data_IF_420261820070
#
_entry.id   IF_420261820070
#
_cell.length_a   1.000
_cell.length_b   1.000
_cell.length_c   1.000
_cell.angle_alpha   90.00
_cell.angle_beta   90.00
_cell.angle_gamma   90.00
#
_symmetry.space_group_name_H-M   'P 1'
#
loop_
_entity.id
_entity.type
_entity.pdbx_description
1 polymer ?
#
# COMPACT_ATOMS: atom_id res chain seq x y z
N UNK A 1 26.46 1.05 70.46
CA UNK A 1 25.59 0.85 69.30
C UNK A 1 25.40 2.32 68.41
N UNK A 2 24.24 3.28 68.96
CA UNK A 2 23.59 4.22 68.31
C UNK A 2 24.62 5.12 66.98
N UNK A 3 26.23 5.39 67.82
CA UNK A 3 27.12 6.04 66.68
C UNK A 3 27.37 5.20 65.50
N UNK A 4 26.98 3.72 65.43
CA UNK A 4 27.55 2.90 64.22
C UNK A 4 26.39 2.53 63.37
N UNK A 5 25.48 2.89 64.00
CA UNK A 5 23.84 2.97 63.19
C UNK A 5 23.89 4.54 62.13
N UNK A 6 24.01 5.36 63.10
CA UNK A 6 24.75 6.63 62.13
C UNK A 6 25.26 6.98 61.38
N UNK A 7 26.68 5.85 61.49
CA UNK A 7 27.19 6.37 60.16
C UNK A 7 26.94 5.08 59.11
N UNK A 8 26.09 4.06 59.60
CA UNK A 8 25.48 3.34 58.23
C UNK A 8 24.67 3.91 57.38
N UNK A 9 23.24 4.82 58.57
CA UNK A 9 22.52 5.44 57.78
C UNK A 9 23.06 6.71 56.70
N UNK A 10 23.91 7.16 57.29
CA UNK A 10 24.91 8.27 56.40
C UNK A 10 25.22 7.78 54.80
N UNK A 11 26.17 6.52 54.57
CA UNK A 11 26.93 5.84 54.46
C UNK A 11 25.75 5.45 53.56
N UNK A 12 24.53 5.21 53.86
CA UNK A 12 23.03 4.52 52.88
C UNK A 12 22.56 5.83 52.11
N UNK A 13 22.51 6.79 53.10
CA UNK A 13 21.86 7.89 52.21
C UNK A 13 23.01 8.56 50.63
N UNK A 14 23.73 8.47 51.46
CA UNK A 14 25.45 9.09 50.59
C UNK A 14 25.28 8.01 49.28
N UNK A 15 24.86 6.82 49.31
CA UNK A 15 25.05 6.18 48.37
C UNK A 15 23.69 5.58 47.60
N UNK A 16 22.86 5.76 48.26
CA UNK A 16 21.45 6.32 47.24
C UNK A 16 21.24 7.55 46.56
N UNK A 17 21.69 8.36 47.02
CA UNK A 17 22.06 9.42 45.95
C UNK A 17 23.39 9.70 45.25
N UNK A 18 24.26 8.29 45.34
CA UNK A 18 25.07 8.12 43.97
C UNK A 18 24.34 7.46 42.98
N UNK A 19 23.46 6.39 43.32
CA UNK A 19 22.66 5.81 42.80
C UNK A 19 21.86 6.39 41.75
N UNK A 20 21.01 7.33 42.68
CA UNK A 20 20.41 8.36 42.26
C UNK A 20 20.51 9.21 41.01
N UNK A 21 22.12 9.90 40.73
CA UNK A 21 22.78 10.68 40.36
C UNK A 21 23.14 9.82 39.28
N UNK A 22 23.81 8.56 38.73
CA UNK A 22 24.30 7.78 38.24
C UNK A 22 22.85 7.60 37.03
N UNK A 23 21.60 7.35 37.92
CA UNK A 23 20.28 6.70 37.22
C UNK A 23 19.97 8.43 36.40
N UNK A 24 20.02 9.45 36.80
CA UNK A 24 19.70 11.09 36.17
C UNK A 24 20.95 11.17 34.94
N UNK A 25 21.94 10.52 35.13
CA UNK A 25 22.94 10.91 33.73
C UNK A 25 22.62 9.73 33.02
N UNK A 26 22.52 8.91 33.23
CA UNK A 26 22.07 7.14 32.52
C UNK A 26 20.83 7.97 31.62
N UNK A 27 19.93 8.40 32.34
CA UNK A 27 18.46 8.60 31.65
C UNK A 27 18.87 9.85 30.91
N UNK A 28 19.82 11.06 31.03
CA UNK A 28 19.77 12.47 30.26
C UNK A 28 21.02 11.36 29.22
N UNK A 29 21.73 11.06 29.29
CA UNK A 29 22.66 10.24 28.59
C UNK A 29 22.06 9.03 27.30
N UNK A 30 20.88 8.89 27.61
CA UNK A 30 20.04 7.72 26.51
C UNK A 30 18.92 9.19 25.73
N UNK A 31 19.17 9.92 26.50
CA UNK A 31 17.73 10.97 26.17
C UNK A 31 18.76 11.95 25.15
N UNK A 32 20.29 11.91 25.36
CA UNK A 32 20.50 12.34 24.54
C UNK A 32 21.68 11.53 23.06
N UNK A 33 21.04 10.39 23.49
CA UNK A 33 21.91 9.22 22.39
C UNK A 33 20.65 9.03 21.29
N UNK A 34 19.17 8.98 22.05
CA UNK A 34 17.94 9.45 21.08
C UNK A 34 17.36 10.22 20.42
N UNK A 35 18.14 11.34 20.91
CA UNK A 35 17.86 12.31 19.87
C UNK A 35 18.32 12.47 18.53
N UNK A 36 17.63 13.09 17.56
CA UNK A 36 17.30 12.95 15.89
C UNK A 36 18.65 13.36 16.01
N UNK A 37 19.97 12.63 14.60
CA UNK A 37 20.71 13.76 14.53
C UNK A 37 20.81 14.38 13.17
N UNK A 38 20.86 16.16 13.04
CA UNK A 38 20.47 16.48 11.96
C UNK A 38 21.78 15.94 11.10
N UNK A 39 21.51 16.18 10.05
CA UNK A 39 22.83 16.26 8.74
C UNK A 39 23.35 17.84 8.65
N UNK A 40 24.24 17.89 8.95
CA UNK A 40 25.17 19.01 8.55
C UNK A 40 24.70 20.06 7.22
N UNK A 41 24.47 21.44 7.23
CA UNK A 41 24.12 22.02 6.17
C UNK A 41 23.23 22.12 5.19
N UNK A 42 21.61 21.05 6.23
CA UNK A 42 20.14 21.04 5.60
C UNK A 42 19.29 21.66 6.12
N UNK A 43 18.57 22.97 5.94
CA UNK A 43 17.66 23.08 6.87
C UNK A 43 16.82 21.97 7.25
N UNK A 44 16.16 22.17 8.35
CA UNK A 44 15.60 21.92 9.46
C UNK A 44 14.69 21.97 10.19
N UNK A 45 13.61 21.34 10.52
CA UNK A 45 12.97 22.60 12.06
C UNK A 45 13.57 22.58 13.15
N UNK A 46 13.97 23.53 13.66
CA UNK A 46 14.64 23.59 14.89
C UNK A 46 13.84 22.97 16.52
N UNK A 47 12.67 22.81 16.86
CA UNK A 47 11.69 22.50 17.40
C UNK A 47 11.61 20.46 17.38
N UNK A 48 11.74 20.44 16.00
CA UNK A 48 11.91 18.68 15.98
C UNK A 48 13.25 18.53 16.71
N UNK A 49 14.30 18.99 16.81
CA UNK A 49 15.55 18.29 17.24
C UNK A 49 15.58 18.62 18.37
N UNK A 50 14.80 19.00 19.46
CA UNK A 50 14.92 18.83 20.31
C UNK A 50 13.96 17.96 21.20
N UNK A 51 12.95 17.13 20.01
CA UNK A 51 12.01 16.02 20.59
C UNK A 51 12.52 14.50 19.80
N UNK A 52 12.21 13.94 21.27
CA UNK A 52 12.38 12.54 21.01
C UNK A 52 11.42 11.98 19.68
N UNK A 53 10.57 12.61 19.41
CA UNK A 53 9.42 12.58 18.42
C UNK A 53 9.66 12.65 17.15
N UNK A 54 10.45 14.26 16.94
CA UNK A 54 10.80 14.57 16.18
C UNK A 54 9.27 15.32 15.65
N UNK A 55 9.31 15.41 14.01
CA UNK A 55 8.42 16.17 13.34
C UNK A 55 6.93 15.51 13.30
N UNK A 56 7.15 13.96 13.99
CA UNK A 56 5.91 13.64 13.74
C UNK A 56 4.54 13.44 14.36
N UNK A 57 4.43 14.20 15.71
CA UNK A 57 3.32 14.90 15.89
C UNK A 57 2.57 15.44 14.96
N UNK A 58 3.13 16.81 14.42
CA UNK A 58 2.56 17.76 13.66
C UNK A 58 2.34 17.15 12.43
N UNK A 59 3.28 16.04 11.64
CA UNK A 59 2.95 15.40 10.94
C UNK A 59 1.42 14.29 10.96
N UNK A 60 1.41 13.53 11.84
CA UNK A 60 0.18 12.89 12.27
C UNK A 60 -0.83 14.01 12.81
N UNK A 61 -0.84 14.98 13.47
CA UNK A 61 -2.27 16.07 13.50
C UNK A 61 -2.79 16.45 11.88
N UNK A 62 -1.66 16.81 11.20
CA UNK A 62 -1.92 17.18 9.42
C UNK A 62 -2.91 15.79 8.81
N UNK A 63 -1.85 14.92 8.65
CA UNK A 63 -2.47 13.24 7.94
C UNK A 63 -4.50 13.01 8.66
N UNK A 64 -4.24 13.56 10.12
CA UNK A 64 -5.59 13.40 10.28
C UNK A 64 -6.83 14.30 9.87
N UNK A 65 -6.08 15.01 9.82
CA UNK A 65 -7.03 16.09 8.89
C UNK A 65 -7.05 16.22 7.40
N UNK A 66 -5.92 16.22 6.72
CA UNK A 66 -6.33 16.38 5.37
C UNK A 66 -6.13 14.82 4.56
N UNK A 67 -5.57 13.92 5.37
CA UNK A 67 -5.30 12.49 4.95
C UNK A 67 -4.18 12.35 4.02
N UNK A 68 -3.08 13.74 4.15
CA UNK A 68 -2.31 13.33 3.11
C UNK A 68 -0.91 13.69 3.90
N UNK A 69 0.24 12.21 3.71
CA UNK A 69 1.32 12.84 4.05
C UNK A 69 2.28 13.51 3.45
N UNK A 70 2.16 13.11 2.13
CA UNK A 70 2.85 13.98 0.67
C UNK A 70 2.66 15.26 0.96
N UNK A 71 1.55 15.89 1.17
CA UNK A 71 1.38 17.16 1.13
C UNK A 71 2.20 17.75 2.35
N UNK A 72 2.12 17.02 3.35
CA UNK A 72 2.86 17.92 4.74
C UNK A 72 4.12 18.26 4.24
N UNK A 73 5.07 16.81 4.04
CA UNK A 73 6.39 16.73 3.17
C UNK A 73 6.54 17.87 2.36
N UNK A 74 6.05 18.32 1.25
CA UNK A 74 6.28 19.40 0.52
C UNK A 74 5.68 20.49 1.03
N UNK A 75 4.94 21.13 1.73
CA UNK A 75 4.71 21.51 3.05
C UNK A 75 5.87 22.74 3.72
N UNK A 76 6.88 21.37 4.15
CA UNK A 76 8.06 22.06 4.70
C UNK A 76 9.15 22.33 3.68
N UNK A 77 8.97 22.42 2.54
CA UNK A 77 10.05 22.69 1.69
C UNK A 77 9.56 24.17 1.04
N UNK A 78 8.55 24.49 1.32
CA UNK A 78 7.97 26.15 1.49
C UNK A 78 7.96 26.78 2.30
N UNK A 79 7.64 25.87 3.76
CA UNK A 79 7.75 26.86 5.17
C UNK A 79 9.57 27.45 5.63
N UNK A 80 10.40 26.07 5.30
CA UNK A 80 12.08 26.42 4.61
C UNK A 80 12.62 27.46 4.16
N UNK A 81 11.79 28.02 2.87
CA UNK A 81 12.15 28.05 1.46
C UNK A 81 13.51 27.83 0.78
N UNK A 82 13.35 26.39 0.87
CA UNK A 82 14.63 25.50 1.12
C UNK A 82 13.91 24.18 0.04
N UNK A 83 14.84 24.26 -1.08
CA UNK A 83 14.66 22.89 -2.24
C UNK A 83 14.90 21.62 -1.73
N UNK A 84 16.07 21.71 -0.65
CA UNK A 84 16.03 20.72 -0.02
C UNK A 84 16.13 20.70 1.68
N UNK A 85 15.19 19.81 2.14
CA UNK A 85 15.21 19.73 3.87
C UNK A 85 15.25 18.67 4.39
N UNK A 86 15.42 18.65 5.89
CA UNK A 86 15.48 17.18 6.53
C UNK A 86 14.33 17.24 7.33
N UNK A 87 13.74 15.83 7.52
CA UNK A 87 12.49 15.69 8.19
C UNK A 87 12.69 14.80 9.18
N UNK A 88 12.64 14.77 10.64
CA UNK A 88 12.56 13.77 11.44
C UNK A 88 11.04 12.58 11.62
N UNK A 89 11.11 11.97 10.98
CA UNK A 89 9.09 11.43 10.58
C UNK A 89 9.61 9.77 11.12
N UNK A 90 10.85 9.62 11.32
CA UNK A 90 10.34 8.28 12.51
C UNK A 90 11.22 8.43 14.29
N UNK A 91 10.97 7.94 15.40
CA UNK A 91 11.86 7.95 16.43
C UNK A 91 13.38 6.74 16.23
N UNK A 92 14.46 7.36 16.76
CA UNK A 92 15.34 6.41 16.81
C UNK A 92 15.99 6.06 15.49
N UNK A 93 15.60 6.77 14.52
CA UNK A 93 15.67 6.58 13.25
C UNK A 93 16.89 8.01 12.44
N UNK A 94 17.44 7.62 11.16
CA UNK A 94 17.83 8.82 10.32
C UNK A 94 16.94 9.73 9.86
N UNK A 95 17.16 10.96 9.71
CA UNK A 95 16.79 11.77 8.96
C UNK A 95 16.08 11.72 7.76
N UNK A 96 14.78 11.99 7.10
CA UNK A 96 14.14 12.17 5.78
C UNK A 96 14.85 13.16 4.87
N UNK A 97 15.27 13.25 4.31
CA UNK A 97 16.13 14.21 3.22
C UNK A 97 14.66 14.46 2.29
N UNK A 98 14.04 15.78 1.83
CA UNK A 98 13.27 15.55 0.93
C UNK A 98 13.63 16.74 0.12
N UNK A 99 13.67 16.81 -0.85
CA UNK A 99 13.94 17.27 -2.06
C UNK A 99 13.25 17.50 -3.49
N UNK A 100 12.72 18.97 -2.95
CA UNK A 100 12.04 19.46 -4.44
C UNK A 100 12.16 20.24 -5.82
N UNK A 101 13.53 19.79 -5.82
CA UNK A 101 14.08 20.54 -7.26
C UNK A 101 13.85 19.56 -8.37
N UNK A 102 13.48 19.95 -9.08
CA UNK A 102 12.93 18.75 -10.52
C UNK A 102 14.57 18.49 -11.05
N UNK A 103 15.39 19.32 -11.10
CA UNK A 103 16.32 18.55 -12.05
C UNK A 103 17.12 18.02 -10.90
N UNK A 104 17.23 18.11 -9.77
CA UNK A 104 18.04 16.90 -8.86
C UNK A 104 16.91 15.85 -8.84
N UNK A 105 15.80 15.47 -8.75
CA UNK A 105 15.20 14.67 -8.66
C UNK A 105 15.28 13.48 -9.77
N UNK A 106 15.50 14.38 -11.01
CA UNK A 106 15.49 13.89 -12.00
C UNK A 106 16.98 13.21 -12.45
N UNK A 107 17.43 13.49 -11.86
CA UNK A 107 18.84 13.48 -11.91
C UNK A 107 19.27 12.03 -11.36
N UNK A 108 18.95 12.26 -9.87
CA UNK A 108 18.81 10.81 -8.89
C UNK A 108 18.11 9.89 -9.60
N UNK A 109 16.79 10.17 -10.58
CA UNK A 109 15.71 9.08 -10.50
C UNK A 109 16.43 8.40 -11.68
N UNK A 110 17.24 8.80 -12.68
CA UNK A 110 17.77 8.42 -13.85
C UNK A 110 19.05 7.95 -13.90
N UNK A 111 19.95 8.93 -13.34
CA UNK A 111 21.96 8.50 -13.20
C UNK A 111 22.14 8.15 -12.20
N UNK A 112 21.34 8.66 -11.48
CA UNK A 112 22.32 7.96 -9.70
C UNK A 112 21.90 6.93 -9.32
N UNK A 113 20.95 5.83 -9.54
CA UNK A 113 20.22 4.61 -9.26
C UNK A 113 21.37 3.32 -8.91
N UNK A 114 22.56 3.74 -8.41
CA UNK A 114 23.78 3.04 -7.83
C UNK A 114 23.80 3.84 -6.59
N UNK A 115 23.68 4.93 -6.61
CA UNK A 115 24.16 5.78 -5.15
C UNK A 115 22.73 5.55 -4.15
N UNK A 116 21.82 5.49 -5.17
CA UNK A 116 20.47 5.46 -4.19
C UNK A 116 19.49 4.10 -4.57
N UNK A 117 18.92 3.49 -3.55
CA UNK A 117 18.29 2.61 -3.36
C UNK A 117 17.12 2.54 -2.41
N UNK A 118 16.28 1.38 -2.85
CA UNK A 118 15.08 1.40 -2.45
C UNK A 118 14.57 1.74 -0.57
N UNK A 119 13.81 2.51 -0.67
CA UNK A 119 13.76 2.90 0.97
C UNK A 119 13.45 1.81 1.90
N UNK A 120 14.30 2.22 3.02
CA UNK A 120 13.82 0.90 4.53
C UNK A 120 12.52 0.78 4.67
N UNK A 121 11.78 2.42 4.79
CA UNK A 121 10.60 2.55 5.04
C UNK A 121 9.49 2.21 4.14
N UNK A 122 9.58 2.10 3.09
CA UNK A 122 8.61 1.34 1.95
C UNK A 122 8.22 -0.15 2.21
N UNK A 123 9.75 -0.72 2.43
CA UNK A 123 10.12 -2.13 3.04
C UNK A 123 9.13 -2.77 4.30
N UNK A 124 9.08 -1.52 4.80
CA UNK A 124 8.14 -1.68 6.13
C UNK A 124 6.96 -2.21 6.05
N UNK A 125 6.83 -0.90 5.57
CA UNK A 125 5.07 -0.71 4.61
C UNK A 125 4.86 -1.52 4.27
N UNK A 126 5.57 -2.23 3.07
CA UNK A 126 5.49 -3.52 2.54
C UNK A 126 5.28 -4.63 3.26
N UNK A 127 6.03 -5.07 3.75
CA UNK A 127 6.31 -6.34 4.97
C UNK A 127 4.94 -6.84 5.89
N UNK A 128 3.98 -5.73 5.72
CA UNK A 128 3.23 -6.33 6.80
C UNK A 128 1.84 -6.80 5.91
N UNK A 129 1.84 -6.66 4.46
CA UNK A 129 1.00 -7.15 3.41
C UNK A 129 1.51 -8.14 2.53
N UNK A 130 2.41 -8.11 2.04
CA UNK A 130 3.53 -8.68 0.97
C UNK A 130 5.25 -8.76 1.04
N UNK A 131 5.30 -9.68 1.87
CA UNK A 131 6.30 -9.50 2.59
C UNK A 131 7.78 -10.52 1.57
N UNK A 132 7.17 -11.07 0.36
CA UNK A 132 8.47 -11.46 -0.16
C UNK A 132 8.09 -10.64 -1.46
N UNK A 133 7.41 -9.94 -2.18
CA UNK A 133 7.95 -9.10 -3.31
C UNK A 133 8.98 -7.93 -3.61
N UNK A 134 9.01 -8.19 -4.57
CA UNK A 134 10.18 -7.50 -5.43
C UNK A 134 10.15 -6.12 -5.22
N UNK A 135 9.18 -5.38 -5.29
CA UNK A 135 9.27 -3.82 -4.49
C UNK A 135 9.95 -3.77 -3.06
N UNK A 136 9.72 -4.64 -1.98
CA UNK A 136 10.88 -4.74 -0.61
C UNK A 136 11.77 -4.53 -0.90
N UNK A 137 12.59 -5.53 -1.96
CA UNK A 137 13.98 -6.01 -1.87
C UNK A 137 14.83 -4.58 -2.35
N UNK A 138 16.03 -4.28 -2.11
CA UNK A 138 17.14 -3.65 -3.12
C UNK A 138 17.37 -4.07 -4.15
N UNK A 139 17.71 -3.29 -4.56
CA UNK A 139 18.50 -3.44 -6.14
C UNK A 139 19.87 -4.95 -6.11
N UNK A 140 19.57 -5.84 -5.71
CA UNK A 140 20.34 -7.11 -5.73
C UNK A 140 20.05 -7.76 -6.57
N UNK A 141 20.70 -8.85 -6.32
CA UNK A 141 20.61 -10.36 -7.20
C UNK A 141 19.21 -10.92 -6.73
N UNK A 142 18.74 -11.34 -5.89
CA UNK A 142 17.81 -11.57 -5.51
C UNK A 142 16.43 -10.50 -5.93
N UNK A 143 16.93 -9.24 -6.13
CA UNK A 143 15.58 -8.12 -6.86
C UNK A 143 15.63 -8.92 -8.50
N UNK A 144 16.85 -8.77 -8.90
CA UNK A 144 16.48 -9.12 -10.28
C UNK A 144 16.18 -10.45 -10.81
N UNK A 145 16.35 -11.32 -9.64
CA UNK A 145 15.59 -12.86 -9.67
C UNK A 145 14.03 -12.98 -9.72
N UNK A 146 13.66 -11.83 -8.66
CA UNK A 146 12.23 -11.54 -8.65
C UNK A 146 11.05 -10.74 -9.72
N UNK A 147 11.97 -9.99 -10.32
CA UNK A 147 11.29 -9.06 -11.02
C UNK A 147 11.41 -9.56 -12.44
N UNK A 148 12.92 -10.42 -12.60
CA UNK A 148 12.54 -11.00 -14.02
C UNK A 148 11.06 -12.18 -14.14
N UNK A 149 10.29 -12.71 -12.91
CA UNK A 149 9.36 -13.52 -13.01
C UNK A 149 8.21 -12.86 -13.76
N UNK A 150 8.13 -11.11 -13.13
CA UNK A 150 6.76 -9.93 -14.18
C UNK A 150 7.68 -9.33 -15.26
N UNK A 151 8.72 -9.66 -15.73
CA UNK A 151 9.60 -8.65 -16.34
C UNK A 151 8.45 -8.87 -18.09
N UNK A 152 7.68 -10.11 -18.25
CA UNK A 152 7.05 -10.53 -19.23
C UNK A 152 5.48 -9.46 -19.42
N UNK A 153 5.36 -9.43 -18.41
CA UNK A 153 3.54 -8.86 -18.47
C UNK A 153 3.94 -7.40 -18.50
N UNK A 154 4.60 -6.95 -19.09
CA UNK A 154 4.87 -5.23 -19.29
C UNK A 154 5.61 -4.88 -20.52
N UNK A 155 5.78 -6.23 -21.47
CA UNK A 155 6.00 -5.65 -22.01
C UNK A 155 5.30 -5.26 -23.29
N UNK A 156 5.33 -4.13 -24.03
CA UNK A 156 3.97 -3.67 -25.40
C UNK A 156 3.32 -4.94 -25.78
N UNK A 157 3.89 -6.04 -26.69
CA UNK A 157 3.47 -7.10 -27.42
C UNK A 157 1.93 -7.74 -25.92
N UNK A 158 2.56 -7.99 -24.92
CA UNK A 158 1.67 -8.28 -24.15
C UNK A 158 0.37 -7.37 -23.60
N UNK A 159 0.87 -6.41 -23.19
CA UNK A 159 -0.07 -4.84 -23.01
C UNK A 159 -0.97 -4.88 -24.38
N UNK A 160 -0.44 -5.08 -25.37
CA UNK A 160 -2.00 -4.67 -26.69
C UNK A 160 -2.85 -5.92 -26.94
N UNK A 161 -1.46 -7.08 -26.90
CA UNK A 161 -2.80 -8.92 -26.63
C UNK A 161 -3.85 -8.78 -25.52
N UNK A 162 -3.38 -8.44 -24.62
CA UNK A 162 -3.98 -9.20 -23.06
C UNK A 162 -4.66 -7.78 -22.42
N UNK A 163 -3.42 -7.35 -22.16
CA UNK A 163 -4.52 -6.09 -21.28
C UNK A 163 -5.14 -5.05 -21.98
N UNK A 164 -5.00 -4.69 -23.23
CA UNK A 164 -5.98 -3.84 -23.43
C UNK A 164 -7.42 -4.73 -23.87
N UNK A 165 -7.62 -5.50 -24.73
CA UNK A 165 -9.04 -6.26 -24.47
C UNK A 165 -9.50 -5.95 -23.51
N UNK A 166 -9.12 -6.68 -22.39
CA UNK A 166 -9.44 -6.56 -20.60
C UNK A 166 -10.13 -5.19 -20.40
N UNK A 167 -9.17 -4.53 -20.42
CA UNK A 167 -9.56 -2.72 -20.00
C UNK A 167 -10.67 -2.06 -21.23
N UNK A 168 -10.40 -2.35 -22.39
CA UNK A 168 -11.85 -1.87 -23.16
C UNK A 168 -13.22 -2.69 -22.58
N UNK A 169 -13.10 -4.30 -22.04
CA UNK A 169 -14.25 -4.72 -21.81
C UNK A 169 -14.76 -4.02 -20.59
N UNK A 170 -13.85 -3.80 -19.93
CA UNK A 170 -14.08 -3.52 -18.09
C UNK A 170 -14.58 -1.76 -18.28
N UNK A 171 -14.40 -1.01 -19.28
CA UNK A 171 -14.52 -0.08 -19.60
C UNK A 171 -15.73 0.17 -20.17
N UNK A 172 -16.46 -1.00 -21.09
CA UNK A 172 -17.58 -0.89 -21.97
C UNK A 172 -18.83 -0.82 -20.37
N UNK A 173 -18.32 -2.18 -19.54
CA UNK A 173 -19.29 -2.00 -18.36
C UNK A 173 -19.31 -1.54 -17.98
N UNK A 174 -18.41 -0.46 -17.62
CA UNK A 174 -18.39 0.95 -16.49
C UNK A 174 -19.91 1.94 -17.36
N UNK A 175 -19.61 1.97 -19.08
CA UNK A 175 -20.05 2.86 -19.60
C UNK A 175 -21.65 2.52 -19.56
N UNK A 176 -22.15 1.32 -19.79
CA UNK A 176 -23.41 0.22 -19.59
C UNK A 176 -23.66 1.05 -17.95
N UNK A 177 -22.87 0.83 -17.47
CA UNK A 177 -23.35 1.18 -15.90
C UNK A 177 -24.06 2.55 -16.08
N UNK A 178 -22.87 3.35 -16.76
CA UNK A 178 -23.39 5.16 -16.24
C UNK A 178 -24.88 5.55 -17.54
N UNK A 179 -24.89 4.24 -18.67
CA UNK A 179 -26.09 4.34 -19.53
C UNK A 179 -26.95 4.56 -18.60
N UNK A 180 -27.13 3.54 -17.66
CA UNK A 180 -28.12 3.36 -17.13
C UNK A 180 -28.26 3.92 -15.36
N UNK A 181 -27.49 4.70 -14.93
CA UNK A 181 -27.34 5.41 -13.84
C UNK A 181 -28.14 6.68 -14.60
N UNK A 182 -27.55 7.11 -15.96
CA UNK A 182 -28.07 8.46 -16.77
C UNK A 182 -29.81 7.95 -16.71
N UNK A 183 -30.07 7.15 -17.45
CA UNK A 183 -31.71 6.79 -17.58
C UNK A 183 -32.57 7.03 -16.33
N UNK A 184 -32.07 6.44 -15.03
CA UNK A 184 -32.42 6.51 -13.77
C UNK A 184 -32.68 8.30 -13.35
N UNK A 185 -31.22 8.74 -13.58
CA UNK A 185 -30.85 10.12 -12.82
C UNK A 185 -32.00 11.16 -13.78
N UNK A 186 -32.57 11.22 -14.73
CA UNK A 186 -33.66 11.84 -15.45
C UNK A 186 -32.87 13.43 -15.91
N UNK A 187 -31.35 13.48 -15.88
CA UNK A 187 -31.25 14.52 -15.86
C UNK A 187 -30.25 15.13 -14.74
N UNK A 188 -30.57 14.63 -13.76
CA UNK A 188 -29.81 15.02 -12.45
C UNK A 188 -28.35 14.11 -12.71
N UNK A 189 -27.41 15.21 -11.47
CA UNK A 189 -26.07 14.66 -11.35
C UNK A 189 -25.74 13.19 -10.60
N UNK A 190 -24.60 12.86 -10.58
CA UNK A 190 -24.33 11.47 -9.68
C UNK A 190 -22.70 11.26 -9.74
N UNK A 191 -22.36 10.60 -8.25
CA UNK A 191 -21.00 10.44 -8.31
C UNK A 191 -20.31 9.01 -9.13
N UNK A 192 -19.63 9.68 -9.36
CA UNK A 192 -18.73 8.67 -10.38
C UNK A 192 -17.52 7.62 -10.20
N UNK A 193 -16.96 8.48 -8.72
CA UNK A 193 -15.57 7.97 -8.39
C UNK A 193 -15.30 6.78 -8.26
N UNK A 194 -16.83 6.23 -7.17
CA UNK A 194 -16.77 4.55 -7.00
C UNK A 194 -16.96 3.87 -8.23
N UNK A 195 -17.49 4.23 -9.51
CA UNK A 195 -17.39 3.61 -10.72
C UNK A 195 -16.29 3.64 -11.03
N UNK A 196 -15.17 4.24 -10.94
CA UNK A 196 -14.43 4.40 -11.60
C UNK A 196 -13.11 3.52 -10.93
N UNK A 197 -13.65 3.78 -9.88
CA UNK A 197 -12.50 2.55 -9.08
C UNK A 197 -12.59 1.36 -9.02
N UNK A 198 -14.09 1.00 -8.90
CA UNK A 198 -14.56 -0.49 -8.81
C UNK A 198 -14.26 -1.17 -11.22
N UNK A 199 -14.12 -0.12 -12.03
CA UNK A 199 -14.10 -0.41 -13.32
C UNK A 199 -12.36 -0.88 -13.28
N UNK A 200 -11.66 0.16 -12.69
CA UNK A 200 -10.06 -0.13 -12.59
C UNK A 200 -10.12 -1.33 -11.58
N UNK A 201 -10.62 -1.94 -10.59
CA UNK A 201 -10.27 -2.75 -9.95
C UNK A 201 -11.00 -4.14 -11.03
N UNK A 202 -11.56 -3.95 -11.38
CA UNK A 202 -12.64 -5.12 -12.33
C UNK A 202 -11.07 -5.25 -13.51
N UNK A 203 -10.74 -4.27 -14.24
CA UNK A 203 -9.53 -4.40 -15.31
C UNK A 203 -8.42 -4.87 -14.20
N UNK A 204 -7.92 -4.85 -13.72
CA UNK A 204 -7.05 -5.46 -12.64
C UNK A 204 -7.35 -6.77 -12.13
N UNK A 205 -8.30 -7.18 -11.83
CA UNK A 205 -8.55 -8.44 -11.82
C UNK A 205 -8.78 -9.62 -12.70
N UNK A 206 -9.54 -8.86 -13.84
CA UNK A 206 -9.27 -9.41 -15.21
C UNK A 206 -7.85 -9.86 -15.62
N UNK A 207 -7.34 -8.41 -15.92
CA UNK A 207 -5.74 -8.83 -16.57
C UNK A 207 -4.80 -9.72 -15.29
N UNK A 208 -5.20 -9.93 -14.34
CA UNK A 208 -4.60 -10.75 -13.28
C UNK A 208 -4.90 -12.17 -13.36
N UNK A 209 -6.09 -12.78 -13.31
CA UNK A 209 -5.99 -13.97 -13.15
C UNK A 209 -7.26 -14.51 -14.98
N UNK A 210 -7.45 -13.26 -15.70
CA UNK A 210 -7.72 -13.80 -17.31
C UNK A 210 -9.53 -13.57 -17.10
N UNK A 211 -9.72 -13.88 -18.23
CA UNK A 211 -11.53 -14.01 -18.50
C UNK A 211 -12.12 -15.50 -18.18
N UNK A 212 -12.94 -15.62 -17.52
CA UNK A 212 -13.66 -16.50 -16.63
C UNK A 212 -13.61 -16.84 -14.63
N UNK A 213 -13.72 -15.53 -14.61
CA UNK A 213 -13.80 -15.03 -13.37
C UNK A 213 -15.62 -15.03 -12.97
N UNK A 214 -16.33 -16.04 -12.81
CA UNK A 214 -17.64 -15.76 -12.49
C UNK A 214 -17.88 -15.25 -11.07
N UNK A 215 -18.21 -13.98 -11.09
CA UNK A 215 -18.91 -13.51 -9.63
C UNK A 215 -18.04 -12.43 -9.14
N UNK A 216 -16.37 -12.89 -9.78
CA UNK A 216 -15.32 -11.34 -9.28
C UNK A 216 -15.74 -9.59 -9.74
N UNK A 217 -16.95 -9.88 -10.68
CA UNK A 217 -16.72 -8.40 -11.26
C UNK A 217 -17.47 -7.09 -10.00
N UNK A 218 -16.80 -6.35 -9.72
CA UNK A 218 -17.18 -5.40 -8.81
C UNK A 218 -18.79 -4.49 -9.55
N UNK A 219 -18.53 -4.54 -11.03
CA UNK A 219 -19.42 -3.35 -12.21
C UNK A 219 -20.55 -4.33 -12.11
N UNK A 220 -20.61 -5.53 -12.86
CA UNK A 220 -21.47 -6.50 -13.31
C UNK A 220 -22.34 -6.61 -12.45
N UNK A 221 -22.53 -6.97 -11.51
CA UNK A 221 -23.58 -7.10 -10.72
C UNK A 221 -24.30 -5.45 -9.99
N UNK A 222 -23.83 -4.52 -10.36
CA UNK A 222 -24.69 -3.38 -10.22
C UNK A 222 -25.17 -2.99 -11.50
N UNK A 223 -24.54 -3.36 -12.85
CA UNK A 223 -25.50 -2.98 -14.23
C UNK A 223 -26.36 -3.69 -14.21
N UNK A 224 -26.36 -5.18 -13.82
CA UNK A 224 -27.50 -5.90 -13.79
C UNK A 224 -28.47 -5.51 -12.87
N UNK A 225 -28.46 -5.49 -11.76
CA UNK A 225 -29.34 -4.76 -11.28
C UNK A 225 -29.90 -3.50 -11.33
N UNK A 226 -29.36 -2.37 -11.72
CA UNK A 226 -30.00 -1.36 -11.95
C UNK A 226 -30.67 -1.18 -13.33
N UNK A 227 -30.19 -2.51 -14.20
CA UNK A 227 -30.83 -2.58 -15.48
C UNK A 227 -32.50 -2.93 -15.33
N UNK A 228 -32.23 -4.15 -14.17
CA UNK A 228 -33.54 -4.39 -13.35
C UNK A 228 -35.06 -3.63 -12.93
N UNK A 229 -34.04 -2.48 -12.61
CA UNK A 229 -34.98 -1.41 -12.10
C UNK A 229 -35.86 -0.23 -13.11
N UNK A 230 -37.04 -0.34 -13.13
CA UNK A 230 -37.87 0.56 -13.94
C UNK A 230 -37.56 1.78 -13.70
N UNK A 231 -37.54 2.25 -12.13
CA UNK A 231 -37.65 3.43 -11.32
C UNK A 231 -36.90 3.58 -10.56
N UNK A 232 -36.34 4.67 -9.30
CA UNK A 232 -35.41 4.59 -8.31
C UNK A 232 -36.58 4.70 -7.81
N UNK A 233 -36.70 4.32 -6.06
CA UNK A 233 -37.69 4.61 -5.65
C UNK A 233 -37.41 5.99 -4.90
N UNK A 234 -38.67 6.11 -4.38
CA UNK A 234 -39.86 7.31 -4.26
C UNK A 234 -38.93 8.80 -3.06
N UNK A 235 -37.86 7.65 -2.23
CA UNK A 235 -36.98 8.46 -1.19
C UNK A 235 -35.51 9.04 -1.74
N UNK A 236 -35.88 8.39 -2.88
CA UNK A 236 -34.12 9.28 -3.49
C UNK A 236 -34.62 10.22 -4.44
N UNK A 237 -35.90 10.72 -4.46
CA UNK A 237 -35.95 12.25 -5.20
C UNK A 237 -36.35 13.09 -4.14
N UNK A 238 -35.10 13.46 -3.59
CA UNK A 238 -35.09 14.95 -3.13
C UNK A 238 -35.43 15.87 -4.20
N UNK A 239 -36.74 16.69 -3.82
CA UNK A 239 -36.74 17.89 -4.89
C UNK A 239 -36.04 18.84 -5.20
N UNK A 240 -34.40 19.07 -4.80
CA UNK A 240 -33.45 20.11 -5.04
C UNK A 240 -33.02 19.46 -6.43
N UNK A 241 -33.01 20.32 -7.55
CA UNK A 241 -31.87 20.16 -8.66
C UNK A 241 -30.33 20.27 -8.41
N UNK A 242 -29.75 20.16 -7.31
CA UNK A 242 -29.01 20.20 -7.65
C UNK A 242 -28.06 19.41 -6.37
N UNK A 243 -29.15 18.47 -5.79
CA UNK A 243 -28.46 17.19 -4.99
C UNK A 243 -28.33 15.85 -5.95
N UNK A 244 -26.88 15.08 -5.69
CA UNK A 244 -26.89 14.23 -6.48
C UNK A 244 -27.20 13.13 -6.28
N UNK A 245 -28.05 12.58 -7.32
CA UNK A 245 -29.13 10.98 -6.86
C UNK A 245 -27.98 9.54 -6.32
N UNK A 246 -28.18 9.64 -5.56
CA UNK A 246 -27.85 8.48 -4.45
C UNK A 246 -28.49 7.18 -4.96
N UNK A 247 -27.59 5.80 -5.51
CA UNK A 247 -27.77 4.80 -6.55
C UNK A 247 -28.14 3.71 -5.36
N UNK A 248 -29.16 2.58 -4.99
CA UNK A 248 -29.28 1.58 -4.35
C UNK A 248 -27.56 0.83 -4.80
N UNK A 249 -27.20 0.07 -4.06
CA UNK A 249 -25.63 -0.55 -4.21
C UNK A 249 -26.08 -1.97 -4.07
N UNK A 250 -25.71 -3.11 -4.80
CA UNK A 250 -25.53 -4.46 -4.49
C UNK A 250 -24.55 -4.41 -3.65
N UNK A 251 -24.90 -5.58 -2.55
CA UNK A 251 -23.97 -5.73 -1.95
C UNK A 251 -22.30 -6.49 -2.34
N UNK A 252 -21.48 -6.42 -2.15
CA UNK A 252 -20.29 -6.31 -2.97
C UNK A 252 -19.96 -7.95 -2.48
N UNK A 253 -19.70 -8.61 -4.11
CA UNK A 253 -18.96 -9.82 -3.48
C UNK A 253 -18.10 -9.60 -2.32
N UNK A 254 -17.88 -11.09 -1.75
CA UNK A 254 -17.75 -11.24 0.01
C UNK A 254 -15.62 -10.69 -0.66
N UNK A 255 -15.23 -11.77 -1.46
CA UNK A 255 -14.02 -11.10 -2.63
C UNK A 255 -13.30 -9.95 -2.51
N UNK A 256 -14.52 -9.53 -3.44
CA UNK A 256 -13.77 -8.34 -3.97
C UNK A 256 -13.88 -7.28 -2.55
N UNK A 257 -15.02 -7.27 -1.53
CA UNK A 257 -14.53 -7.22 -0.38
C UNK A 257 -13.33 -6.24 0.81
N UNK A 258 -13.02 -8.22 0.75
CA UNK A 258 -11.89 -8.91 1.33
C UNK A 258 -10.89 -8.10 0.29
N UNK A 259 -10.37 -7.64 -0.73
CA UNK A 259 -9.42 -7.43 -1.21
C UNK A 259 -9.21 -5.88 -1.35
N UNK A 260 -10.48 -4.91 -1.28
CA UNK A 260 -10.98 -3.86 -0.93
C UNK A 260 -10.46 -3.13 0.89
N UNK A 261 -10.94 -4.31 1.75
CA UNK A 261 -10.56 -4.12 3.20
C UNK A 261 -9.01 -4.21 3.41
N UNK A 262 -8.06 -5.29 2.46
CA UNK A 262 -6.64 -5.64 2.50
C UNK A 262 -6.14 -4.32 2.13
N UNK A 263 -6.55 -3.58 1.07
CA UNK A 263 -5.72 -2.00 0.84
C UNK A 263 -5.80 -0.93 1.54
N UNK A 264 -7.28 -0.91 1.80
CA UNK A 264 -7.45 0.43 3.07
C UNK A 264 -6.68 -0.03 4.00
N UNK A 265 -5.95 -1.47 4.79
CA UNK A 265 -5.00 -1.92 5.80
C UNK A 265 -3.95 -1.03 5.28
N UNK A 266 -3.17 -0.90 4.72
CA UNK A 266 -2.19 -0.39 3.58
C UNK A 266 -2.01 0.58 4.06
N UNK A 267 -3.11 1.47 3.75
CA UNK A 267 -3.39 3.01 3.96
C UNK A 267 -3.57 3.84 5.34
N UNK A 268 -4.20 2.64 6.41
CA UNK A 268 -4.15 2.58 7.47
C UNK A 268 -2.67 2.65 7.98
N UNK A 269 -1.24 1.34 7.68
CA UNK A 269 -0.59 1.72 8.04
C UNK A 269 0.40 2.31 7.81
N UNK A 270 0.66 2.95 6.38
CA UNK A 270 1.35 4.50 5.94
C UNK A 270 0.80 5.02 6.93
N UNK A 271 -0.33 4.99 7.66
CA UNK A 271 -0.41 6.69 8.24
C UNK A 271 -0.50 6.18 9.86
N UNK A 272 0.25 5.14 9.76
CA UNK A 272 0.92 4.71 11.76
C UNK A 272 2.54 5.00 11.77
N UNK A 273 2.33 5.41 13.02
CA UNK A 273 4.19 5.68 13.59
C UNK A 273 4.66 4.29 13.28
N UNK A 274 4.27 3.12 13.72
CA UNK A 274 5.05 2.05 13.57
C UNK A 274 4.28 1.24 12.49
N UNK A 275 4.56 0.71 11.35
CA UNK A 275 4.06 0.54 10.19
C UNK A 275 3.91 -1.13 10.32
N UNK A 276 5.07 -1.63 11.02
CA UNK A 276 5.39 -3.14 11.34
C UNK A 276 4.37 -3.16 12.25
N UNK A 277 4.39 -2.49 13.55
CA UNK A 277 3.54 -3.07 14.84
C UNK A 277 1.55 -2.74 14.53
N UNK A 278 1.64 -1.81 13.47
CA UNK A 278 0.42 -1.52 12.80
C UNK A 278 -0.05 -2.46 12.45
N UNK A 279 0.52 -2.88 11.64
CA UNK A 279 0.35 -4.20 10.47
C UNK A 279 -0.12 -5.33 11.15
N UNK A 280 0.73 -5.46 12.64
CA UNK A 280 0.83 -6.75 13.20
C UNK A 280 -0.18 -6.79 14.25
N UNK A 281 -0.77 -5.74 14.47
CA UNK A 281 -2.33 -5.38 15.22
C UNK A 281 -3.49 -6.07 14.20
N UNK A 282 -3.23 -5.09 13.16
CA UNK A 282 -4.18 -5.23 12.19
C UNK A 282 -4.02 -6.58 11.95
N UNK A 283 -3.57 -7.81 11.73
CA UNK A 283 -3.85 -8.90 11.02
C UNK A 283 -3.94 -9.96 12.35
N UNK A 284 -3.97 -9.01 13.67
CA UNK A 284 -4.65 -9.93 14.79
C UNK A 284 -6.38 -9.99 14.50
N UNK A 285 -6.88 -9.08 14.25
CA UNK A 285 -7.97 -8.85 13.69
C UNK A 285 -8.85 -10.02 13.16
N UNK A 286 -9.88 -10.31 13.20
CA UNK A 286 -10.79 -11.55 12.47
C UNK A 286 -11.11 -11.24 11.16
N UNK A 287 -11.27 -9.76 11.09
CA UNK A 287 -11.94 -9.14 9.69
C UNK A 287 -10.75 -9.59 8.65
N UNK A 288 -9.39 -9.26 9.46
CA UNK A 288 -8.32 -9.44 8.62
C UNK A 288 -7.98 -10.51 8.16
N UNK A 289 -7.94 -11.57 9.43
CA UNK A 289 -7.40 -13.13 8.65
C UNK A 289 -8.79 -13.48 7.90
N UNK A 290 -9.47 -13.25 7.82
CA UNK A 290 -10.73 -13.46 7.11
C UNK A 290 -10.72 -12.96 5.64
N UNK A 291 -10.15 -12.36 5.36
CA UNK A 291 -9.71 -11.67 4.48
C UNK A 291 -8.40 -11.93 3.22
N UNK A 292 -7.84 -12.31 4.32
CA UNK A 292 -6.25 -12.76 4.20
C UNK A 292 -6.56 -14.16 3.41
N UNK A 293 -7.54 -15.08 4.25
CA UNK A 293 -7.60 -16.36 3.98
C UNK A 293 -8.11 -16.13 2.62
N UNK A 294 -9.76 -15.48 2.25
CA UNK A 294 -10.43 -15.28 0.78
C UNK A 294 -9.33 -15.27 -0.03
N UNK A 295 -8.62 -14.63 0.12
CA UNK A 295 -7.51 -14.06 -0.64
C UNK A 295 -6.69 -15.26 -0.99
N UNK A 296 -5.94 -15.87 -0.63
CA UNK A 296 -5.04 -16.92 -0.09
C UNK A 296 -5.62 -18.11 -1.11
N UNK A 297 -7.53 -18.17 -0.97
CA UNK A 297 -8.03 -19.36 -1.39
C UNK A 297 -8.06 -18.77 -2.74
N UNK A 298 -8.47 -17.48 -3.16
CA UNK A 298 -8.81 -17.42 -4.40
C UNK A 298 -7.26 -17.27 -5.23
N UNK A 299 -5.88 -16.93 -4.48
CA UNK A 299 -4.84 -16.78 -5.55
C UNK A 299 -4.29 -18.50 -5.93
N UNK A 300 -4.47 -19.34 -4.90
CA UNK A 300 -4.72 -20.89 -5.18
C UNK A 300 -5.12 -21.22 -6.24
N UNK A 301 -6.63 -21.34 -6.03
CA UNK A 301 -7.33 -21.51 -7.01
C UNK A 301 -6.69 -20.99 -8.80
N UNK A 302 -6.52 -19.82 -8.59
CA UNK A 302 -6.47 -19.37 -9.90
C UNK A 302 -5.36 -19.60 -10.59
N UNK A 303 -3.83 -19.85 -9.75
CA UNK A 303 -2.93 -20.60 -9.97
C UNK A 303 -3.06 -21.92 -10.61
N UNK A 304 -4.08 -22.96 -10.01
CA UNK A 304 -3.77 -24.02 -10.02
C UNK A 304 -4.66 -24.01 -11.64
N UNK A 305 -5.68 -23.58 -11.80
CA UNK A 305 -6.36 -23.24 -13.26
C UNK A 305 -5.66 -22.52 -13.94
N UNK A 306 -4.66 -21.73 -13.45
CA UNK A 306 -3.61 -21.36 -14.85
C UNK A 306 -2.67 -22.82 -15.34
N UNK A 307 -1.80 -23.37 -13.89
CA UNK A 307 -1.32 -24.38 -14.17
C UNK A 307 -2.10 -25.42 -15.32
N UNK A 308 -3.34 -25.65 -14.92
CA UNK A 308 -4.24 -26.34 -15.99
C UNK A 308 -4.04 -25.97 -17.43
N UNK A 309 -4.63 -24.72 -17.53
CA UNK A 309 -4.56 -24.11 -18.96
C UNK A 309 -3.38 -24.18 -19.45
N UNK A 310 -2.11 -23.62 -18.90
CA UNK A 310 -0.74 -23.89 -19.59
C UNK A 310 -0.16 -24.87 -19.84
N UNK A 311 -0.71 -26.11 -19.14
CA UNK A 311 -0.59 -27.48 -19.36
C UNK A 311 -1.29 -28.16 -20.68
N UNK A 312 -2.57 -27.90 -20.93
CA UNK A 312 -3.53 -28.16 -22.33
C UNK A 312 -2.84 -27.58 -23.31
N UNK A 313 -1.75 -26.35 -23.33
CA UNK A 313 -1.46 -26.16 -24.77
C UNK A 313 -2.64 -24.75 -25.47
N UNK A 314 -3.74 -24.62 -24.72
CA UNK A 314 -5.15 -23.75 -25.06
C UNK A 314 -4.29 -22.15 -25.14
N UNK A 315 -4.35 -21.67 -26.33
CA UNK A 315 -4.58 -20.10 -26.34
C UNK A 315 -3.12 -19.43 -25.11
N UNK A 316 -2.26 -20.07 -25.36
CA UNK A 316 -1.02 -20.02 -24.55
C UNK A 316 -1.22 -19.33 -22.88
N UNK A 317 -1.37 -17.19 -23.36
CA UNK A 317 -1.52 -16.32 -22.61
C UNK A 317 -2.81 -16.00 -22.44
N UNK A 318 -3.40 -15.98 -21.31
CA UNK A 318 -4.74 -14.78 -21.46
C UNK A 318 -4.88 -14.02 -20.64
N UNK A 319 -3.96 -14.12 -19.27
CA UNK A 319 -3.28 -13.15 -18.24
C UNK A 319 -2.49 -12.79 -17.69
N UNK A 320 -1.92 -12.26 -16.70
CA UNK A 320 -0.65 -12.18 -15.82
C UNK A 320 -0.21 -13.54 -15.25
N UNK A 321 -1.10 -13.95 -14.37
CA UNK A 321 -0.41 -15.45 -14.02
C UNK A 321 -0.88 -16.72 -14.58
N UNK A 322 -0.87 -16.79 -16.34
CA UNK A 322 -0.73 -17.77 -17.00
C UNK A 322 0.89 -17.78 -17.79
N UNK A 323 1.01 -16.12 -17.92
CA UNK A 323 2.21 -15.93 -18.03
C UNK A 323 3.52 -16.34 -17.49
N UNK A 324 3.07 -15.71 -15.69
CA UNK A 324 3.95 -16.47 -14.71
C UNK A 324 4.03 -17.60 -14.41
N UNK A 325 3.05 -18.46 -14.50
CA UNK A 325 3.18 -19.76 -14.72
C UNK A 325 4.15 -20.31 -15.31
N UNK A 326 4.08 -19.86 -17.04
CA UNK A 326 4.71 -20.34 -18.36
C UNK A 326 6.36 -19.69 -18.01
N UNK A 327 6.85 -18.51 -17.26
CA UNK A 327 8.01 -18.10 -17.40
C UNK A 327 8.65 -19.33 -15.75
N UNK A 328 7.92 -19.42 -15.08
CA UNK A 328 8.36 -20.19 -14.01
C UNK A 328 8.68 -21.74 -14.21
N UNK A 329 8.02 -22.22 -15.14
CA UNK A 329 8.44 -23.73 -15.95
C UNK A 329 8.86 -23.86 -16.75
N UNK A 330 9.60 -22.03 -18.04
CA UNK A 330 10.51 -22.50 -18.36
C UNK A 330 11.72 -22.43 -17.61
N UNK A 331 11.72 -21.16 -16.72
CA UNK A 331 12.98 -21.36 -15.88
C UNK A 331 13.22 -22.44 -14.83
N UNK A 332 12.50 -23.33 -14.57
CA UNK A 332 12.45 -24.84 -13.46
C UNK A 332 13.18 -25.69 -14.79
N UNK A 333 12.74 -25.46 -16.10
CA UNK A 333 13.19 -26.57 -17.11
C UNK A 333 14.78 -26.06 -17.00
N UNK A 334 15.05 -24.91 -17.14
CA UNK A 334 16.81 -24.22 -17.35
C UNK A 334 17.52 -24.57 -16.59
N UNK A 335 16.99 -24.62 -15.18
CA UNK A 335 18.02 -24.62 -13.99
C UNK A 335 17.97 -26.75 -13.63
N UNK A 336 17.01 -27.05 -14.06
CA UNK A 336 16.84 -28.43 -14.21
C UNK A 336 16.09 -29.01 -12.55
N UNK A 337 14.99 -28.39 -12.53
CA UNK A 337 14.30 -28.64 -11.13
C UNK A 337 12.88 -28.25 -11.50
N UNK A 338 12.03 -28.48 -10.68
CA UNK A 338 10.64 -29.21 -10.43
C UNK A 338 10.14 -27.35 -10.51
N UNK A 339 9.08 -26.93 -11.02
CA UNK A 339 8.33 -25.63 -10.96
C UNK A 339 7.97 -25.37 -9.70
N UNK A 340 7.50 -24.00 -8.89
CA UNK A 340 7.55 -23.94 -8.06
C UNK A 340 6.39 -22.99 -7.80
N UNK A 341 5.06 -23.19 -8.05
CA UNK A 341 3.86 -22.47 -8.02
C UNK A 341 3.65 -22.16 -6.64
N UNK A 342 3.28 -22.75 -5.72
CA UNK A 342 2.98 -22.61 -4.32
C UNK A 342 3.51 -21.78 -3.46
N UNK A 343 4.51 -21.18 -3.86
CA UNK A 343 5.82 -20.46 -3.25
C UNK A 343 5.01 -19.01 -2.48
N UNK A 344 5.70 -18.30 -1.41
CA UNK A 344 4.92 -17.37 -1.00
C UNK A 344 5.63 -15.95 -1.55
N UNK A 345 6.94 -16.57 -2.27
CA UNK A 345 7.05 -15.15 -3.52
C UNK A 345 6.05 -15.25 -4.73
N UNK A 346 5.69 -16.13 -5.45
CA UNK A 346 4.54 -16.64 -6.09
C UNK A 346 3.87 -15.82 -6.18
N UNK A 347 2.43 -16.31 -4.88
CA UNK A 347 1.71 -15.30 -4.37
C UNK A 347 1.84 -13.96 -4.13
N UNK A 348 2.74 -13.41 -3.78
CA UNK A 348 3.18 -11.97 -3.11
C UNK A 348 3.11 -11.04 -4.25
N UNK A 349 3.98 -11.57 -5.37
CA UNK A 349 4.38 -11.33 -6.93
C UNK A 349 2.46 -11.30 -7.67
N UNK A 350 2.32 -12.31 -7.43
CA UNK A 350 0.63 -11.69 -7.98
C UNK A 350 -0.75 -10.82 -7.88
N UNK A 351 -0.03 -10.56 -6.31
CA UNK A 351 -0.67 -9.77 -5.19
C UNK A 351 -0.75 -7.81 -5.74
N UNK A 352 0.20 -7.84 -6.05
CA UNK A 352 0.53 -5.97 -6.36
C UNK A 352 -0.69 -4.91 -7.21
N UNK A 353 -1.01 -5.73 -8.11
CA UNK A 353 -2.11 -4.54 -9.18
C UNK A 353 -3.27 -4.66 -8.82
N UNK A 354 -4.35 -5.19 -7.40
CA UNK A 354 -5.00 -4.13 -7.32
C UNK A 354 -4.72 -3.21 -5.91
N UNK A 355 -3.98 -3.77 -5.16
CA UNK A 355 -3.22 -2.56 -4.43
C UNK A 355 -2.67 -0.64 -4.82
N UNK A 356 -2.56 -0.62 -6.44
CA UNK A 356 -1.93 0.52 -6.76
C UNK A 356 -3.07 1.47 -7.16
N UNK A 357 -4.47 0.68 -6.97
CA UNK A 357 -5.81 1.93 -7.89
C UNK A 357 -6.29 2.82 -6.74
N UNK A 358 -6.11 2.51 -5.16
CA UNK A 358 -6.53 3.41 -4.33
C UNK A 358 -5.62 4.31 -4.07
N UNK A 359 -5.16 4.97 -4.84
CA UNK A 359 -5.09 6.85 -4.68
C UNK A 359 -6.06 7.34 -4.79
N UNK A 360 -6.63 7.58 -3.40
CA UNK A 360 -7.87 8.82 -3.12
C UNK A 360 -6.67 9.97 -3.50
N UNK A 361 -6.71 10.81 -4.35
CA UNK A 361 -6.57 12.06 -4.76
C UNK A 361 -8.54 12.41 -4.31
N UNK A 362 -8.42 12.64 -2.91
CA UNK A 362 -9.35 13.87 -2.57
C UNK A 362 -9.04 14.93 -3.25
#
# INVERSE_FOLDING_TARGET
MERLEAVLAIALSKTALAFAAAGVLTLCFLYRTLLPRPLPGIPYNKTAATSLWGDMPEMISHVKKTGEMYDWLGAQNIKHQSPIIQVFGRPFSKPWVIISDFHETQDILIRRGKEFDRSEFTADVLAGVIPEHHSRWKTNDEWKSRRRLIGDILIPSFLSKVAAPLLHESTLRMTALWQEKSRLAKGRAFWALKDISHCALDAVLGFTFGPGLEGLSATQPQVDYLASMASLPHETMKDTNYSPVDFPETPPNPVVEALLKLSDSLETSMKSLFPVLAHWVLRQRAYMRTAISLKEDLLRRQIDLSVARVRAGENVVRCAVDEMVRREASQAAKERRLPKYHTRFFYDEVRLWPSIIDHKAQ
#
